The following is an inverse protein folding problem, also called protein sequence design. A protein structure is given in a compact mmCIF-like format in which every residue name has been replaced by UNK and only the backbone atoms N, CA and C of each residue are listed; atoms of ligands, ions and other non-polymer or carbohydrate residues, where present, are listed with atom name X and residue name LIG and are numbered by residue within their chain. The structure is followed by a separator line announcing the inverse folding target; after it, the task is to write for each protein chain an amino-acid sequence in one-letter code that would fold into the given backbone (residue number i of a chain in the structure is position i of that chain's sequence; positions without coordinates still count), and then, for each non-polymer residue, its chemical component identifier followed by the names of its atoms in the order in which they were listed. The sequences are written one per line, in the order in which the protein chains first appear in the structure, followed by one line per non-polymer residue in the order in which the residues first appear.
data_IF_492267239545
#
_entry.id   IF_492267239545
#
_cell.length_a   1.000
_cell.length_b   1.000
_cell.length_c   1.000
_cell.angle_alpha   90.00
_cell.angle_beta   90.00
_cell.angle_gamma   90.00
#
_symmetry.space_group_name_H-M   'P 1'
#
loop_
_entity.id
_entity.type
_entity.pdbx_description
1 polymer ?
#
# COMPACT_ATOMS: atom_id res chain seq x y z
N UNK A 1 -28.61 -26.48 6.77
CA UNK A 1 -27.19 -26.03 6.50
C UNK A 1 -26.80 -25.48 6.90
N UNK A 2 -25.32 -25.77 7.69
CA UNK A 2 -24.12 -24.51 7.79
C UNK A 2 -24.07 -23.85 6.39
N UNK A 3 -23.31 -22.72 7.00
CA UNK A 3 -23.02 -22.20 5.58
C UNK A 3 -21.80 -22.13 5.37
N UNK A 4 -21.22 -22.95 4.25
CA UNK A 4 -20.22 -22.79 4.01
C UNK A 4 -19.09 -21.72 3.81
N UNK A 5 -18.09 -22.04 4.65
CA UNK A 5 -17.04 -21.23 4.73
C UNK A 5 -15.63 -20.91 3.38
N UNK A 6 -16.29 -20.01 2.50
CA UNK A 6 -15.06 -20.72 0.87
C UNK A 6 -13.70 -20.31 1.61
N UNK A 7 -12.88 -20.76 0.84
CA UNK A 7 -11.33 -21.09 0.86
C UNK A 7 -10.55 -19.25 -0.17
N UNK A 8 -10.73 -18.54 0.67
CA UNK A 8 -9.96 -17.08 -0.32
C UNK A 8 -8.78 -17.53 -0.69
N UNK A 9 -7.81 -17.89 0.30
CA UNK A 9 -6.52 -18.07 -0.35
C UNK A 9 -6.14 -17.75 -1.44
N UNK A 10 -5.16 -16.90 -2.08
CA UNK A 10 -4.97 -17.01 -3.65
C UNK A 10 -2.99 -17.00 -3.69
N UNK A 11 -2.99 -17.46 -4.65
CA UNK A 11 -1.50 -17.06 -5.53
C UNK A 11 -1.11 -16.24 -6.88
N UNK A 12 -0.69 -14.96 -6.41
CA UNK A 12 -0.53 -14.21 -7.23
C UNK A 12 1.06 -13.91 -7.45
N UNK A 13 1.41 -14.89 -8.68
CA UNK A 13 2.77 -14.66 -9.02
C UNK A 13 3.35 -15.08 -8.06
N UNK A 14 3.67 -15.90 -7.36
CA UNK A 14 4.02 -17.10 -6.46
C UNK A 14 3.80 -15.85 -4.99
N UNK A 15 3.23 -15.03 -4.75
CA UNK A 15 2.99 -14.09 -4.00
C UNK A 15 1.46 -14.93 -3.15
N UNK A 16 2.00 -15.62 -2.09
CA UNK A 16 0.76 -16.66 -0.83
C UNK A 16 -0.32 -15.66 -0.50
N UNK A 17 -1.64 -15.38 -0.86
CA UNK A 17 -2.00 -14.35 0.08
C UNK A 17 -3.29 -15.24 0.67
N UNK A 18 -3.44 -14.70 2.24
CA UNK A 18 -4.29 -15.48 3.06
C UNK A 18 -5.90 -15.23 2.32
N UNK A 19 -6.20 -14.15 1.51
CA UNK A 19 -7.32 -13.77 1.31
C UNK A 19 -7.00 -13.17 -0.37
N UNK A 20 -7.97 -12.62 -1.51
CA UNK A 20 -7.80 -11.69 -2.48
C UNK A 20 -7.58 -10.36 -1.94
N UNK A 21 -7.98 -9.97 -0.92
CA UNK A 21 -7.86 -8.42 -0.43
C UNK A 21 -6.68 -7.79 -0.26
N UNK A 22 -5.97 -6.81 -1.07
CA UNK A 22 -5.26 -5.56 -0.79
C UNK A 22 -5.62 -4.65 -0.60
N UNK A 23 -4.47 -3.60 -0.49
CA UNK A 23 -5.31 -2.22 -0.26
C UNK A 23 -4.23 -1.69 -1.58
N UNK A 24 -4.72 -0.31 -1.78
CA UNK A 24 -4.41 0.16 -3.11
C UNK A 24 -3.24 1.37 -2.98
N UNK A 25 -2.13 0.96 -4.08
CA UNK A 25 -1.12 1.78 -3.49
C UNK A 25 -1.50 3.38 -3.45
N UNK A 26 -0.95 3.97 -1.96
CA UNK A 26 -1.59 5.27 -1.64
C UNK A 26 -2.77 6.05 -1.11
N UNK A 27 -3.34 4.33 -0.50
CA UNK A 27 -4.81 4.45 0.16
C UNK A 27 -4.46 3.98 1.26
N UNK A 28 -3.72 3.56 1.76
CA UNK A 28 -3.15 3.27 2.95
C UNK A 28 -1.47 3.55 3.58
N UNK A 29 -1.52 4.36 3.31
CA UNK A 29 -0.31 5.23 4.08
C UNK A 29 0.95 4.59 3.82
N UNK A 30 2.02 3.74 5.18
CA UNK A 30 2.67 2.98 5.61
C UNK A 30 2.51 1.91 5.89
N UNK A 31 0.83 1.52 6.30
CA UNK A 31 0.69 0.51 7.18
C UNK A 31 0.37 0.57 8.44
N UNK A 32 1.50 1.52 9.18
CA UNK A 32 1.74 1.95 10.83
C UNK A 32 0.55 2.42 10.74
N UNK A 33 -0.28 3.09 10.24
CA UNK A 33 -1.36 4.09 10.47
C UNK A 33 -2.30 3.16 10.91
N UNK A 34 -2.64 2.19 10.07
CA UNK A 34 -3.72 1.78 9.97
C UNK A 34 -3.79 0.34 11.21
N UNK A 35 -2.71 -0.02 11.24
CA UNK A 35 -2.37 -1.25 12.14
C UNK A 35 -3.03 -1.03 13.83
N UNK A 36 -3.36 0.35 14.02
CA UNK A 36 -3.87 0.95 15.21
C UNK A 36 -5.20 0.39 15.33
N UNK A 37 -6.09 0.71 14.16
CA UNK A 37 -7.36 -0.11 13.87
C UNK A 37 -7.76 -1.33 13.77
N UNK A 38 -6.94 -2.14 13.37
CA UNK A 38 -7.13 -4.09 13.01
C UNK A 38 -5.54 -4.46 13.00
N UNK A 39 -5.38 -5.66 12.82
CA UNK A 39 -4.33 -6.35 12.95
C UNK A 39 -4.27 -6.59 11.59
N UNK A 40 -3.12 -6.44 10.34
CA UNK A 40 -2.98 -6.36 9.21
C UNK A 40 -2.95 -7.80 8.80
N UNK A 41 -2.36 -8.46 9.19
CA UNK A 41 -2.85 -10.04 8.95
C UNK A 41 -4.06 -10.41 8.41
N UNK A 42 -4.90 -9.77 8.73
CA UNK A 42 -6.37 -10.52 7.93
C UNK A 42 -6.60 -9.70 6.90
N UNK A 43 -5.59 -8.40 6.11
CA UNK A 43 -5.09 -8.60 4.44
C UNK A 43 -4.67 -9.63 3.89
N UNK A 44 -4.89 -9.81 2.68
CA UNK A 44 -4.23 -10.68 1.68
C UNK A 44 -2.55 -9.97 1.75
N UNK A 45 -2.61 -8.58 1.27
CA UNK A 45 -1.63 -8.18 1.35
C UNK A 45 -1.72 -6.29 1.75
N UNK A 46 -0.37 -6.19 1.70
CA UNK A 46 -0.35 -4.40 2.02
C UNK A 46 0.22 -4.01 0.74
N UNK A 47 -0.58 -3.07 -0.31
CA UNK A 47 0.37 -2.54 -1.19
C UNK A 47 0.56 -1.01 -0.86
N UNK A 48 2.22 -0.53 -0.87
CA UNK A 48 2.72 0.31 -0.11
C UNK A 48 2.36 1.07 -1.36
N UNK A 49 2.34 2.80 -0.50
CA UNK A 49 2.51 3.94 -1.56
C UNK A 49 3.89 3.70 -2.31
N UNK A 50 3.61 4.36 -3.44
CA UNK A 50 4.72 4.92 -4.62
C UNK A 50 6.19 5.19 -3.91
N UNK A 51 7.31 4.62 -4.32
CA UNK A 51 8.61 4.91 -3.56
C UNK A 51 9.23 5.34 -5.12
N UNK A 52 9.96 6.57 -5.35
CA UNK A 52 11.15 6.76 -6.11
C UNK A 52 12.32 6.81 -5.42
N UNK A 53 13.56 6.85 -6.63
CA UNK A 53 14.95 7.19 -6.25
C UNK A 53 15.03 7.91 -4.86
N UNK A 54 15.26 9.31 -5.61
CA UNK A 54 15.36 10.23 -4.38
C UNK A 54 13.39 10.72 -3.79
N UNK A 55 13.70 11.78 -2.80
CA UNK A 55 12.13 12.10 -2.17
C UNK A 55 11.78 13.18 -3.16
N UNK A 56 10.29 12.75 -3.00
CA UNK A 56 9.66 14.01 -4.18
C UNK A 56 8.30 13.97 -2.99
N UNK A 57 8.20 15.73 -3.39
CA UNK A 57 7.42 16.67 -2.30
C UNK A 57 5.96 16.55 -2.83
N UNK A 58 5.45 15.81 -3.89
CA UNK A 58 4.28 16.09 -4.44
C UNK A 58 3.97 17.31 -5.08
N UNK A 59 2.49 17.71 -6.02
CA UNK A 59 2.37 18.85 -6.42
C UNK A 59 1.49 19.47 -5.52
N UNK A 60 1.64 20.87 -5.89
CA UNK A 60 0.65 22.14 -5.03
C UNK A 60 -0.49 21.52 -4.47
N UNK A 61 -1.05 22.19 -3.13
CA UNK A 61 -2.17 22.02 -2.51
C UNK A 61 -3.21 23.31 -3.49
N UNK A 62 -4.77 22.93 -3.59
CA UNK A 62 -5.15 21.72 -3.23
C UNK A 62 -4.88 20.51 -4.11
N UNK A 63 -4.68 18.81 -3.39
CA UNK A 63 -4.72 17.76 -4.36
C UNK A 63 -5.46 17.03 -4.65
N UNK A 64 -6.92 16.97 -3.52
CA UNK A 64 -7.84 16.59 -3.59
C UNK A 64 -9.34 17.10 -3.68
N UNK A 65 -10.10 16.76 -4.51
CA UNK A 65 -11.66 16.80 -4.55
C UNK A 65 -12.29 15.94 -4.40
N UNK A 66 -13.82 15.84 -4.02
CA UNK A 66 -14.96 15.01 -3.67
C UNK A 66 -15.55 15.57 -4.98
N UNK A 67 -16.11 13.43 -5.36
CA UNK A 67 -17.01 13.88 -6.87
C UNK A 67 -18.31 13.21 -6.11
N UNK A 68 -19.37 13.40 -6.71
CA UNK A 68 -20.37 12.19 -6.59
C UNK A 68 -19.92 10.78 -6.89
N UNK A 69 -20.09 9.66 -5.99
CA UNK A 69 -19.45 8.54 -5.95
C UNK A 69 -18.09 8.56 -5.59
N UNK A 70 -17.56 8.72 -5.12
CA UNK A 70 -15.73 9.59 -5.22
C UNK A 70 -14.85 10.80 -4.66
N UNK A 71 -13.57 10.52 -4.91
CA UNK A 71 -12.66 11.55 -5.23
C UNK A 71 -11.66 11.72 -6.36
N UNK A 72 -11.35 13.15 -6.15
CA UNK A 72 -10.21 13.62 -7.28
C UNK A 72 -9.00 13.00 -6.80
N UNK A 73 -7.64 12.75 -6.91
CA UNK A 73 -6.54 13.17 -6.36
C UNK A 73 -5.15 13.34 -7.32
N UNK A 74 -4.06 14.36 -7.12
CA UNK A 74 -3.33 14.84 -7.41
C UNK A 74 -2.13 15.01 -6.94
N UNK A 75 -1.74 13.43 -5.45
CA UNK A 75 -0.79 14.20 -4.63
C UNK A 75 0.50 14.64 -5.68
N UNK A 76 0.56 13.81 -6.80
CA UNK A 76 2.20 13.89 -7.61
C UNK A 76 3.12 13.06 -6.51
N UNK A 77 2.89 11.73 -6.46
CA UNK A 77 3.53 10.58 -5.57
C UNK A 77 4.55 11.13 -4.65
N UNK A 78 3.80 12.01 -4.04
CA UNK A 78 4.69 12.40 -2.45
C UNK A 78 5.40 10.84 -1.85
N UNK A 79 6.21 10.75 -1.82
CA UNK A 79 7.22 10.12 -1.19
C UNK A 79 8.50 10.41 -0.36
N UNK A 80 9.48 9.66 0.43
CA UNK A 80 10.80 9.93 0.97
C UNK A 80 12.08 9.28 0.37
N UNK A 81 11.08 8.43 -0.92
CA UNK A 81 12.84 8.13 -1.23
C UNK A 81 12.89 6.89 -1.08
N UNK A 82 13.87 6.36 -1.74
CA UNK A 82 13.97 4.48 -1.40
C UNK A 82 14.66 4.35 -0.19
N UNK A 83 15.71 5.23 -0.10
CA UNK A 83 16.53 4.97 1.64
C UNK A 83 15.89 5.04 2.79
N UNK A 84 15.07 6.16 2.70
CA UNK A 84 14.33 6.76 4.18
C UNK A 84 12.86 5.46 4.04
N UNK A 85 12.56 5.41 3.15
CA UNK A 85 11.27 4.02 2.85
C UNK A 85 11.54 2.70 3.43
N UNK A 86 12.86 2.37 3.13
CA UNK A 86 13.60 1.63 3.63
C UNK A 86 13.76 1.61 4.81
N UNK A 87 14.50 2.52 5.42
CA UNK A 87 14.93 2.44 6.66
C UNK A 87 14.04 2.25 7.83
N UNK A 88 12.77 3.04 7.10
CA UNK A 88 11.73 3.23 8.42
C UNK A 88 10.19 2.04 8.22
N UNK A 89 9.81 2.89 7.14
CA UNK A 89 8.23 2.09 6.60
C UNK A 89 8.38 0.45 6.26
N UNK A 90 9.34 0.11 5.15
CA UNK A 90 9.72 -1.02 4.90
C UNK A 90 10.17 -1.85 6.15
N UNK A 91 10.88 -1.51 6.90
CA UNK A 91 11.57 -2.34 7.97
C UNK A 91 10.76 -3.03 8.90
N UNK A 92 9.63 -1.58 9.48
CA UNK A 92 8.58 -2.00 10.19
C UNK A 92 7.59 -3.10 9.43
N UNK A 93 7.49 -3.17 8.12
CA UNK A 93 6.18 -3.88 7.54
C UNK A 93 6.92 -5.26 7.81
N UNK A 94 8.40 -5.32 7.29
CA UNK A 94 8.48 -6.32 7.37
C UNK A 94 8.39 -7.36 8.72
N UNK A 95 8.75 -6.33 9.73
CA UNK A 95 8.41 -6.89 10.86
C UNK A 95 6.46 -7.64 11.39
N UNK A 96 5.73 -7.07 10.36
CA UNK A 96 4.62 -7.74 10.49
C UNK A 96 4.47 -9.07 9.69
N UNK A 97 2.74 -9.98 10.29
CA UNK A 97 2.43 -10.87 9.47
C UNK A 97 1.90 -11.07 8.38
N UNK A 98 1.88 -10.03 7.35
CA UNK A 98 0.99 -10.13 6.08
C UNK A 98 2.29 -9.78 4.99
N UNK A 99 2.19 -10.02 3.71
CA UNK A 99 2.74 -10.38 2.33
C UNK A 99 2.82 -8.66 2.08
N UNK A 100 3.74 -7.98 1.71
CA UNK A 100 4.09 -6.50 0.93
C UNK A 100 4.21 -6.49 -0.34
N UNK A 101 3.65 -5.85 -0.70
CA UNK A 101 3.96 -5.68 -2.26
C UNK A 101 4.54 -4.23 -2.24
N UNK A 102 5.39 -3.76 -2.97
CA UNK A 102 5.92 -2.25 -3.45
C UNK A 102 5.91 -1.91 -4.65
N UNK A 103 4.83 -0.20 -4.50
CA UNK A 103 4.82 0.01 -5.60
C UNK A 103 6.06 1.23 -5.87
N UNK A 104 6.79 0.83 -7.22
CA UNK A 104 8.06 1.61 -7.69
C UNK A 104 7.28 2.58 -8.54
N UNK A 105 8.51 4.07 -8.40
CA UNK A 105 7.82 4.87 -9.21
C UNK A 105 9.25 5.66 -9.86
N UNK A 106 8.90 5.79 -10.72
CA UNK A 106 10.38 6.98 -11.85
C UNK A 106 9.86 7.39 -12.99
N UNK A 107 10.68 8.66 -13.60
CA UNK A 107 10.23 9.23 -14.23
C UNK A 107 11.02 9.03 -15.82
N UNK A 108 12.03 7.94 -15.72
CA UNK A 108 13.55 7.51 -16.76
C UNK A 108 13.48 6.13 -16.03
N UNK A 109 14.52 5.29 -17.33
CA UNK A 109 14.95 4.02 -17.04
C UNK A 109 15.87 4.41 -16.46
N UNK A 110 17.28 5.62 -16.26
CA UNK A 110 18.10 6.30 -16.20
C UNK A 110 17.67 6.91 -14.40
#
# INVERSE_FOLDING_TARGET
MAPVKPKLQVDLGGLIMANPVTTASGTFAAGREYADFYDLKTLGAVTTKGVSRDPWAGNDSPRIAETPSGMLNSIGLQNPGVEAFCAGPLNWLAQQDVPVIVNVSGHSLE
#
